data_IF_747248956480
#
_entry.id   IF_747248956480
#
_cell.length_a   1.000
_cell.length_b   1.000
_cell.length_c   1.000
_cell.angle_alpha   90.00
_cell.angle_beta   90.00
_cell.angle_gamma   90.00
#
_symmetry.space_group_name_H-M   'P 1'
#
loop_
_entity.id
_entity.type
_entity.pdbx_description
1 polymer ?
#
# COMPACT_ATOMS: atom_id res chain seq x y z
N UNK A 1 -9.84 -2.57 0.44
CA UNK A 1 -9.64 -3.15 1.79
C UNK A 1 -9.24 -4.59 1.70
N UNK A 2 -7.89 -4.85 2.53
CA UNK A 2 -7.64 -6.15 3.08
C UNK A 2 -8.27 -6.70 3.71
N UNK A 3 -9.21 -8.05 3.55
CA UNK A 3 -9.88 -8.70 4.45
C UNK A 3 -9.15 -10.31 4.61
N UNK A 4 -9.05 -10.76 6.10
CA UNK A 4 -9.15 -11.80 6.20
C UNK A 4 -9.91 -12.27 7.31
N UNK A 5 -10.88 -13.66 6.68
CA UNK A 5 -11.48 -14.40 7.48
C UNK A 5 -10.53 -14.95 8.74
N UNK A 6 -11.70 -15.26 10.04
CA UNK A 6 -11.29 -15.56 10.97
C UNK A 6 -12.85 -15.89 11.35
N UNK A 7 -12.89 -17.26 12.38
CA UNK A 7 -13.50 -17.85 12.84
C UNK A 7 -14.76 -17.54 13.02
N UNK A 8 -15.13 -16.29 13.91
CA UNK A 8 -16.61 -15.62 13.90
C UNK A 8 -17.12 -14.70 12.83
N UNK A 9 -16.42 -14.21 11.43
CA UNK A 9 -16.34 -13.10 10.84
C UNK A 9 -15.28 -12.82 9.69
N UNK A 10 -14.76 -11.37 10.34
CA UNK A 10 -13.73 -11.05 9.11
C UNK A 10 -12.95 -9.70 9.55
N UNK A 11 -11.34 -9.61 9.78
CA UNK A 11 -10.51 -8.75 10.10
C UNK A 11 -10.23 -8.03 8.90
N UNK A 12 -10.95 -6.36 8.95
CA UNK A 12 -11.08 -5.81 7.89
C UNK A 12 -9.61 -4.55 8.05
N UNK A 13 -8.63 -4.14 7.18
CA UNK A 13 -8.00 -3.02 7.55
C UNK A 13 -8.57 -2.72 5.88
N UNK A 14 -8.89 -1.41 6.04
CA UNK A 14 -9.12 -0.09 5.03
C UNK A 14 -7.70 0.15 4.15
N UNK A 15 -8.00 0.58 2.76
CA UNK A 15 -6.95 0.70 1.76
C UNK A 15 -5.91 1.49 2.47
N UNK A 16 -6.68 2.65 3.58
CA UNK A 16 -5.73 4.22 4.04
C UNK A 16 -5.53 4.08 5.02
N UNK A 17 -5.40 2.72 5.77
CA UNK A 17 -4.59 2.35 6.65
C UNK A 17 -3.38 1.65 6.55
N UNK A 18 -3.12 0.56 5.46
CA UNK A 18 -2.38 0.15 5.03
C UNK A 18 -2.01 1.11 4.13
N UNK A 19 -1.73 2.42 3.30
CA UNK A 19 -1.25 3.31 2.81
C UNK A 19 -0.23 3.68 3.88
N UNK A 20 -1.28 4.50 5.12
CA UNK A 20 -0.49 4.91 6.46
C UNK A 20 0.73 3.87 7.17
N UNK A 21 -0.02 2.53 6.84
CA UNK A 21 1.55 1.91 7.70
C UNK A 21 2.60 1.44 6.68
N UNK A 22 2.23 1.62 5.14
CA UNK A 22 3.37 2.01 4.30
C UNK A 22 4.26 3.01 4.76
N UNK A 23 3.59 4.31 4.65
CA UNK A 23 4.22 5.73 4.61
C UNK A 23 4.95 5.44 6.47
N UNK A 24 4.32 5.39 7.52
CA UNK A 24 5.07 4.79 8.39
C UNK A 24 6.63 4.15 8.51
N UNK A 25 6.34 3.08 7.85
CA UNK A 25 7.88 2.58 7.28
C UNK A 25 8.83 2.97 6.13
N UNK A 26 8.29 3.49 5.09
CA UNK A 26 9.24 4.76 4.71
C UNK A 26 9.85 5.58 5.33
N UNK A 27 8.87 6.48 6.36
CA UNK A 27 9.30 7.47 7.28
C UNK A 27 10.78 6.87 7.99
N UNK A 28 11.13 5.71 7.96
CA UNK A 28 12.41 5.14 9.05
C UNK A 28 13.21 4.73 8.01
N UNK A 29 13.13 5.12 6.45
CA UNK A 29 14.62 4.60 5.69
C UNK A 29 15.59 5.76 6.10
N UNK A 30 16.70 5.16 6.07
CA UNK A 30 18.22 5.37 6.29
C UNK A 30 18.53 7.30 5.35
N UNK A 31 18.55 8.05 6.19
CA UNK A 31 18.71 9.21 5.94
C UNK A 31 19.80 9.49 4.79
N UNK A 32 20.93 8.81 4.30
CA UNK A 32 21.62 8.65 3.57
C UNK A 32 21.49 7.85 2.18
N UNK A 33 20.28 6.62 2.20
CA UNK A 33 19.66 6.63 1.08
C UNK A 33 18.54 7.11 0.97
N UNK A 34 17.98 8.29 1.47
CA UNK A 34 16.28 8.91 0.31
C UNK A 34 16.44 9.16 -0.39
N UNK A 35 15.37 9.50 -1.49
CA UNK A 35 15.50 9.98 -2.60
C UNK A 35 15.40 11.23 -2.62
N UNK A 36 15.78 12.04 -3.49
CA UNK A 36 16.07 13.94 -3.63
C UNK A 36 14.34 14.34 -3.22
N UNK A 37 13.69 13.71 -3.63
CA UNK A 37 12.29 14.60 -3.08
C UNK A 37 11.34 13.79 -1.97
N UNK A 38 11.96 13.58 -1.00
CA UNK A 38 11.83 12.71 -0.08
C UNK A 38 10.69 12.88 0.83
N UNK A 39 9.72 14.04 0.44
CA UNK A 39 8.47 14.36 1.35
C UNK A 39 7.80 14.25 0.41
N UNK A 40 7.63 14.29 -1.41
CA UNK A 40 7.02 14.23 -2.28
C UNK A 40 7.11 12.19 -2.05
N UNK A 41 7.96 11.44 -2.06
CA UNK A 41 7.83 10.34 -1.99
C UNK A 41 7.16 9.46 -0.61
N UNK A 42 7.24 10.19 0.47
CA UNK A 42 6.61 9.70 2.06
C UNK A 42 5.39 9.72 1.49
N UNK A 43 4.78 11.26 0.79
CA UNK A 43 3.64 11.50 0.79
C UNK A 43 2.77 10.31 -0.63
N UNK A 44 3.64 10.37 -1.45
CA UNK A 44 3.08 9.37 -2.40
C UNK A 44 2.81 7.75 -1.61
N UNK A 45 3.95 7.54 -1.12
CA UNK A 45 3.64 6.09 -0.39
C UNK A 45 2.66 6.44 0.68
N UNK A 46 2.17 6.94 1.28
CA UNK A 46 0.85 6.97 2.25
C UNK A 46 -0.31 6.79 1.57
N UNK A 47 -0.35 7.11 0.12
CA UNK A 47 -1.73 7.85 -1.01
C UNK A 47 -1.30 7.16 -1.79
N UNK A 48 -0.94 5.75 -2.04
CA UNK A 48 -0.69 5.41 -3.55
C UNK A 48 -1.83 4.70 -4.02
N UNK A 49 -2.96 4.53 -2.88
CA UNK A 49 -4.03 3.82 -3.11
C UNK A 49 -5.07 4.17 -2.71
N UNK A 50 -4.98 5.90 -1.84
CA UNK A 50 -5.92 6.60 -1.12
C UNK A 50 -7.95 6.34 -1.74
N UNK A 51 -7.56 6.57 -3.18
CA UNK A 51 -8.80 6.52 -3.73
C UNK A 51 -9.67 5.63 -3.48
N UNK A 52 -9.53 4.36 -2.91
CA UNK A 52 -10.45 3.17 -2.01
C UNK A 52 -10.93 3.88 -0.91
N UNK A 53 -12.24 4.37 -0.79
CA UNK A 53 -12.27 4.74 0.35
C UNK A 53 -13.69 3.47 0.73
N UNK A 54 -13.79 2.90 1.75
CA UNK A 54 -14.46 1.84 1.98
C UNK A 54 -16.00 2.31 2.58
N UNK A 55 -15.87 3.70 2.56
CA UNK A 55 -17.20 4.16 3.57
C UNK A 55 -17.84 4.99 2.27
N UNK A 56 -17.57 5.09 1.00
CA UNK A 56 -18.02 5.51 0.06
C UNK A 56 -18.53 4.56 -1.38
N UNK A 57 -16.96 3.83 -1.26
CA UNK A 57 -16.98 3.36 -3.00
C UNK A 57 -17.98 1.74 -2.75
N UNK A 58 -18.66 1.28 -3.93
CA UNK A 58 -19.63 0.27 -4.01
C UNK A 58 -18.29 -0.65 -5.21
N UNK A 59 -18.52 -1.84 -5.83
CA UNK A 59 -19.21 -2.99 -4.63
C UNK A 59 -18.02 -3.23 -3.39
N UNK A 60 -18.61 -3.50 -2.12
CA UNK A 60 -17.86 -3.81 -0.76
C UNK A 60 -17.94 -5.53 -0.63
N UNK A 61 -18.73 -5.84 -0.94
CA UNK A 61 -19.52 -7.53 -0.79
C UNK A 61 -19.09 -7.90 -2.35
N UNK A 62 -19.02 -9.35 -2.74
CA UNK A 62 -19.35 -10.20 -3.66
C UNK A 62 -20.98 -10.90 -3.51
N UNK A 63 -21.11 -11.36 -4.71
CA UNK A 63 -22.59 -12.07 -4.90
C UNK A 63 -22.97 -12.83 -3.61
N UNK A 64 -21.90 -13.57 -2.85
CA UNK A 64 -22.21 -14.34 -2.13
C UNK A 64 -22.67 -13.40 -0.31
N UNK A 65 -22.24 -12.18 -0.94
CA UNK A 65 -22.19 -11.57 0.56
C UNK A 65 -21.31 -11.80 0.97
N UNK A 66 -19.86 -12.08 0.76
CA UNK A 66 -18.48 -11.77 1.62
C UNK A 66 -18.06 -10.59 0.93
N UNK A 67 -17.48 -10.21 2.26
CA UNK A 67 -16.30 -8.66 1.58
C UNK A 67 -15.30 -9.01 0.46
N UNK A 68 -15.36 -8.32 -0.67
CA UNK A 68 -14.31 -8.23 -1.66
C UNK A 68 -12.72 -7.95 -1.01
N UNK A 69 -12.22 -8.27 -1.22
CA UNK A 69 -10.34 -8.19 -0.90
C UNK A 69 -9.86 -7.86 -1.90
N UNK A 70 -8.99 -6.67 -1.70
CA UNK A 70 -8.17 -6.17 -2.77
C UNK A 70 -7.43 -6.56 -3.90
N UNK A 71 -7.16 -7.82 -3.19
CA UNK A 71 -6.74 -9.25 -4.66
C UNK A 71 -7.63 -9.57 -5.61
N UNK A 72 -8.97 -8.92 -5.49
CA UNK A 72 -10.29 -9.38 -6.61
C UNK A 72 -10.76 -7.99 -7.29
N UNK A 73 -9.80 -7.07 -6.81
CA UNK A 73 -10.14 -6.14 -8.02
C UNK A 73 -9.65 -5.87 -8.87
N UNK A 74 -10.17 -4.98 -9.90
CA UNK A 74 -9.18 -4.87 -11.68
C UNK A 74 -9.22 -3.25 -11.51
N UNK A 75 -8.63 -2.78 -12.89
CA UNK A 75 -8.39 -1.19 -12.94
C UNK A 75 -9.66 -1.30 -13.41
N UNK A 76 -9.61 0.12 -12.64
CA UNK A 76 -10.76 1.15 -12.50
C UNK A 76 -10.28 2.12 -13.00
N UNK A 77 -11.01 2.80 -14.24
CA UNK A 77 -10.70 4.19 -14.69
C UNK A 77 -11.26 5.43 -13.90
N UNK A 78 -12.33 5.31 -13.21
CA UNK A 78 -12.65 6.64 -12.78
C UNK A 78 -12.06 6.45 -11.63
N UNK A 79 -11.74 5.78 -10.67
CA UNK A 79 -10.72 5.89 -9.33
C UNK A 79 -9.17 6.15 -9.68
N UNK A 80 -8.87 5.51 -11.05
CA UNK A 80 -7.61 5.95 -11.61
C UNK A 80 -7.20 7.06 -12.19
N UNK A 81 -8.71 7.65 -12.62
CA UNK A 81 -8.28 9.25 -13.00
C UNK A 81 -8.23 10.14 -11.87
N UNK A 82 -9.37 10.00 -10.86
CA UNK A 82 -9.53 10.43 -9.70
C UNK A 82 -8.42 10.66 -9.40
N UNK A 83 -7.99 9.17 -8.31
CA UNK A 83 -6.29 9.36 -8.03
C UNK A 83 -5.09 10.63 -8.83
N UNK A 84 -5.10 9.76 -9.90
CA UNK A 84 -3.95 10.93 -10.52
C UNK A 84 -4.04 12.78 -10.31
N UNK A 85 -5.32 12.85 -10.50
CA UNK A 85 -6.34 14.07 -10.88
C UNK A 85 -6.02 14.72 -9.49
N UNK A 86 -5.79 14.05 -8.11
CA UNK A 86 -5.61 14.37 -7.02
C UNK A 86 -4.18 14.71 -6.47
N UNK A 87 -2.94 13.82 -7.11
CA UNK A 87 -2.07 13.67 -6.92
C UNK A 87 -1.55 14.83 -7.74
N UNK A 88 -2.13 15.54 -8.92
CA UNK A 88 -2.01 16.43 -9.48
C UNK A 88 -2.08 17.86 -9.12
N UNK A 89 -2.77 17.60 -8.08
CA UNK A 89 -2.84 19.23 -7.13
C UNK A 89 -2.37 19.28 -6.28
N UNK A 90 -0.97 18.24 -5.93
CA UNK A 90 -0.43 18.14 -4.99
C UNK A 90 1.48 18.37 -5.27
N UNK A 91 1.21 17.39 -6.48
CA UNK A 91 3.03 17.68 -7.03
C UNK A 91 3.12 16.99 -8.43
N UNK A 92 3.70 16.82 -9.29
CA UNK A 92 4.02 16.48 -10.49
C UNK A 92 4.79 14.92 -10.11
N UNK A 93 5.87 15.38 -9.21
CA UNK A 93 6.48 14.09 -8.69
C UNK A 93 5.69 12.98 -8.05
N UNK A 94 4.34 13.09 -7.41
CA UNK A 94 3.62 12.36 -6.53
C UNK A 94 3.05 11.91 -7.62
N UNK A 95 2.49 12.57 -8.87
CA UNK A 95 1.51 11.98 -10.03
C UNK A 95 2.47 10.91 -10.89
N UNK A 96 3.55 11.35 -10.86
CA UNK A 96 4.69 9.97 -11.83
C UNK A 96 4.51 8.83 -10.33
N UNK A 97 5.01 8.91 -9.32
CA UNK A 97 5.09 8.14 -9.03
C UNK A 97 3.91 6.66 -8.45
N UNK A 98 2.64 7.48 -8.53
CA UNK A 98 1.01 7.12 -8.67
C UNK A 98 1.07 6.53 -9.81
N UNK A 99 1.60 7.24 -11.31
CA UNK A 99 1.32 6.64 -12.18
C UNK A 99 2.21 5.33 -12.66
N UNK A 100 3.36 5.51 -11.92
CA UNK A 100 4.37 4.42 -12.06
C UNK A 100 3.45 2.73 -11.03
N UNK A 101 2.84 3.39 -10.03
CA UNK A 101 2.26 2.48 -9.55
C UNK A 101 1.46 1.60 -9.79
N UNK A 102 0.35 2.54 -10.78
CA UNK A 102 -1.06 1.97 -11.43
C UNK A 102 -0.49 1.39 -12.27
N UNK A 103 0.61 1.27 -12.99
CA UNK A 103 1.70 0.86 -14.04
C UNK A 103 1.94 -0.75 -13.84
N UNK A 104 2.28 -1.03 -12.54
CA UNK A 104 2.90 -1.71 -12.05
C UNK A 104 1.51 -3.39 -11.70
N UNK A 105 0.67 -2.59 -10.85
CA UNK A 105 -0.40 -3.05 -10.54
C UNK A 105 -1.17 -2.97 -11.42
N UNK A 106 -1.43 -3.03 -12.33
CA UNK A 106 -2.62 -3.16 -13.48
C UNK A 106 -1.99 -3.08 -14.99
N UNK A 107 -0.58 -3.10 -15.05
CA UNK A 107 -0.11 -3.32 -16.65
C UNK A 107 -0.35 -4.51 -17.15
N UNK A 108 -1.10 -5.13 -16.46
CA UNK A 108 -1.29 -6.89 -17.65
C UNK A 108 -2.73 -6.78 -17.71
N UNK A 109 -3.65 -5.20 -17.35
CA UNK A 109 -5.28 -5.43 -17.22
C UNK A 109 -5.56 -4.75 -18.54
N UNK A 110 -6.31 -5.61 -19.55
CA UNK A 110 -6.72 -4.71 -20.93
C UNK A 110 -7.27 -3.76 -20.72
N UNK A 111 -8.29 -3.30 -19.80
CA UNK A 111 -8.98 -2.42 -19.87
C UNK A 111 -7.66 -1.09 -19.14
N UNK A 112 -7.06 -1.27 -18.95
CA UNK A 112 -6.30 -0.30 -18.19
C UNK A 112 -4.78 0.70 -19.28
N UNK A 113 -5.02 -0.57 -20.14
CA UNK A 113 -3.77 -0.26 -21.80
C UNK A 113 -3.55 1.20 -22.07
N UNK A 114 -5.14 1.92 -22.17
CA UNK A 114 -4.85 3.01 -23.04
C UNK A 114 -4.56 3.92 -22.05
N UNK A 115 -5.02 4.03 -20.25
CA UNK A 115 -4.79 4.56 -19.51
C UNK A 115 -3.03 4.67 -19.21
N UNK A 116 -2.80 3.65 -19.11
CA UNK A 116 -1.28 3.68 -19.01
C UNK A 116 -0.44 4.20 -19.73
N UNK A 117 -1.30 3.69 -21.30
CA UNK A 117 -0.24 4.53 -22.60
C UNK A 117 -0.34 5.74 -22.42
N UNK A 118 -1.60 6.68 -22.01
CA UNK A 118 -1.43 8.19 -21.82
C UNK A 118 -0.57 8.92 -20.44
N UNK A 119 -0.81 7.80 -19.52
CA UNK A 119 0.84 8.22 -18.68
C UNK A 119 1.60 8.54 -18.73
N UNK A 120 2.04 7.40 -19.75
CA UNK A 120 4.00 7.45 -20.59
C UNK A 120 3.69 8.59 -21.32
N UNK A 121 2.91 8.70 -22.31
CA UNK A 121 2.65 9.86 -22.78
C UNK A 121 3.51 11.27 -22.24
N UNK A 122 2.60 10.97 -20.80
CA UNK A 122 2.59 12.39 -19.85
C UNK A 122 3.95 12.45 -19.50
N UNK A 123 4.29 11.26 -19.13
CA UNK A 123 5.49 11.65 -18.28
C UNK A 123 7.09 12.56 -18.52
N UNK A 124 7.32 13.11 -19.77
CA UNK A 124 8.00 13.63 -20.17
C UNK A 124 8.13 14.76 -19.45
N UNK A 125 6.77 14.85 -19.96
CA UNK A 125 6.40 16.77 -19.39
C UNK A 125 6.17 16.56 -17.89
N UNK A 126 5.53 15.78 -17.47
CA UNK A 126 5.90 15.92 -15.85
C UNK A 126 7.15 15.80 -14.72
N UNK A 127 7.96 14.75 -15.66
CA UNK A 127 9.76 14.63 -15.16
C UNK A 127 9.87 16.42 -15.29
N UNK A 128 10.09 17.20 -16.87
CA UNK A 128 10.58 18.16 -16.83
C UNK A 128 9.80 18.98 -15.60
N UNK A 129 8.55 19.11 -15.89
CA UNK A 129 8.00 20.22 -14.75
C UNK A 129 7.85 19.98 -13.04
N UNK A 130 8.77 18.44 -12.85
CA UNK A 130 9.11 18.19 -11.42
C UNK A 130 10.65 18.78 -11.23
N UNK A 131 11.37 18.74 -12.61
CA UNK A 131 12.59 19.29 -12.34
C UNK A 131 13.32 18.06 -11.78
N UNK A 132 12.89 16.66 -12.27
CA UNK A 132 13.63 15.09 -11.81
C UNK A 132 13.91 14.73 -12.82
N UNK A 133 15.32 13.55 -12.73
CA UNK A 133 15.31 12.59 -13.79
C UNK A 133 14.72 11.32 -13.74
N UNK A 134 14.72 10.38 -14.38
CA UNK A 134 14.13 9.47 -14.88
C UNK A 134 14.32 8.06 -13.66
N UNK A 135 16.00 8.20 -13.48
CA UNK A 135 16.90 7.64 -12.84
C UNK A 135 16.43 8.02 -11.25
N UNK A 136 16.56 9.00 -10.83
CA UNK A 136 15.44 9.69 -9.25
C UNK A 136 14.18 9.30 -9.63
N UNK A 137 13.16 9.42 -10.20
CA UNK A 137 11.85 9.18 -10.10
C UNK A 137 11.84 7.24 -9.71
N UNK A 138 12.39 6.41 -10.53
CA UNK A 138 12.58 5.14 -10.58
C UNK A 138 12.93 4.71 -9.05
N UNK A 139 13.98 5.29 -8.28
CA UNK A 139 14.63 5.14 -7.30
C UNK A 139 13.29 5.25 -6.15
N UNK A 140 12.94 6.59 -6.39
CA UNK A 140 11.51 6.62 -5.37
C UNK A 140 10.67 6.12 -5.70
N UNK A 141 10.13 5.70 -6.82
CA UNK A 141 9.13 4.58 -7.06
C UNK A 141 9.17 3.10 -6.73
N UNK A 142 10.82 2.40 -6.36
CA UNK A 142 11.22 1.53 -5.52
C UNK A 142 10.66 1.24 -4.29
N UNK A 143 11.38 1.90 -3.76
CA UNK A 143 11.32 2.46 -2.00
C UNK A 143 9.50 2.40 -2.45
N UNK A 144 9.11 3.31 -2.76
CA UNK A 144 7.53 3.50 -2.57
C UNK A 144 6.46 1.66 -2.66
N UNK A 145 7.22 1.09 -3.43
CA UNK A 145 6.91 -0.51 -3.99
C UNK A 145 7.43 -1.28 -2.62
N UNK A 146 8.50 -1.14 -2.56
CA UNK A 146 9.26 -2.17 -1.24
C UNK A 146 8.18 -1.50 0.77
N UNK A 147 7.82 -0.43 0.88
CA UNK A 147 7.18 0.08 1.59
C UNK A 147 5.38 -0.38 1.45
N UNK A 148 5.31 -0.14 0.04
CA UNK A 148 3.57 -0.92 -0.35
C UNK A 148 3.94 -2.88 -0.12
N UNK A 149 4.40 -3.48 -0.65
CA UNK A 149 4.64 -5.08 -0.45
C UNK A 149 5.13 -5.20 0.99
N UNK A 150 5.94 -4.23 2.23
CA UNK A 150 5.88 -4.90 3.17
C UNK A 150 4.85 -4.86 4.09
N UNK A 151 4.24 -3.72 4.17
CA UNK A 151 2.79 -2.97 4.47
C UNK A 151 1.60 -4.23 4.32
N UNK A 152 2.08 -4.84 3.13
CA UNK A 152 1.03 -5.71 2.37
C UNK A 152 0.84 -6.86 3.31
N UNK A 153 2.00 -7.52 3.56
CA UNK A 153 2.67 -8.83 3.94
C UNK A 153 2.28 -8.73 5.60
N UNK A 154 2.06 -7.33 5.73
CA UNK A 154 1.69 -7.35 7.63
C UNK A 154 0.16 -7.40 7.55
N UNK A 155 -0.25 -6.76 6.35
CA UNK A 155 -1.80 -6.20 6.63
C UNK A 155 -2.51 -7.86 6.32
N UNK A 156 -1.81 -9.03 5.72
CA UNK A 156 -2.38 -9.81 5.50
C UNK A 156 -2.08 -11.08 5.92
N UNK A 157 -1.11 -10.92 7.51
CA UNK A 157 -0.63 -11.92 8.00
C UNK A 157 -0.53 -13.01 7.45
N UNK A 158 0.99 -12.63 6.63
CA UNK A 158 1.34 -13.10 5.82
C UNK A 158 2.75 -13.20 6.08
N UNK A 159 3.33 -12.93 7.59
CA UNK A 159 4.77 -13.12 7.91
C UNK A 159 4.86 -14.57 8.60
N UNK A 160 5.79 -15.39 8.05
CA UNK A 160 5.83 -16.97 8.21
C UNK A 160 5.97 -17.34 9.77
N UNK A 161 5.12 -18.23 10.34
CA UNK A 161 5.86 -18.80 11.51
C UNK A 161 7.45 -19.47 11.74
N UNK A 162 7.79 -19.35 12.75
CA UNK A 162 8.82 -20.01 13.10
C UNK A 162 10.15 -19.41 12.19
N UNK A 163 10.17 -18.18 11.98
CA UNK A 163 11.54 -17.87 11.60
C UNK A 163 11.76 -17.96 9.87
N UNK A 164 10.60 -17.89 9.46
CA UNK A 164 10.86 -18.32 8.31
C UNK A 164 10.38 -17.22 7.43
N UNK A 165 11.23 -16.76 6.35
CA UNK A 165 12.00 -16.08 5.69
C UNK A 165 10.88 -15.95 4.17
N UNK A 166 10.74 -14.68 3.94
CA UNK A 166 10.07 -14.47 2.83
C UNK A 166 10.17 -12.59 1.98
N UNK A 167 10.23 -12.74 0.78
CA UNK A 167 10.75 -11.99 -0.03
C UNK A 167 9.59 -10.53 -0.04
N UNK A 168 10.20 -9.28 0.75
CA UNK A 168 9.60 -8.24 0.53
C UNK A 168 9.03 -7.70 -0.78
N UNK A 169 10.53 -6.52 -1.82
CA UNK A 169 10.83 -6.91 -2.82
C UNK A 169 12.57 -6.54 -2.98
N UNK A 170 12.63 -6.41 -4.34
CA UNK A 170 13.88 -5.59 -4.58
C UNK A 170 14.01 -3.85 -4.29
N UNK A 171 14.53 -3.62 -2.64
CA UNK A 171 14.27 -2.50 -2.54
C UNK A 171 15.22 -1.05 -4.04
N UNK A 172 15.15 0.11 -3.56
CA UNK A 172 16.03 1.02 -4.22
C UNK A 172 17.57 1.09 -4.70
N UNK A 173 17.81 -0.11 -4.07
CA UNK A 173 19.30 -0.05 -4.21
C UNK A 173 19.70 -1.84 -5.04
N UNK A 174 18.32 -2.06 -5.59
CA UNK A 174 18.68 -3.25 -6.51
C UNK A 174 18.68 -4.55 -5.54
N UNK A 175 18.79 -4.27 -3.97
CA UNK A 175 18.98 -5.61 -3.23
C UNK A 175 18.05 -6.56 -3.04
N UNK A 176 17.67 -7.75 -2.54
CA UNK A 176 16.51 -8.40 -2.13
C UNK A 176 16.42 -8.10 -1.08
N UNK A 177 15.41 -7.86 -0.46
CA UNK A 177 14.84 -7.97 1.31
C UNK A 177 14.31 -8.72 1.40
N UNK A 178 14.19 -9.57 2.23
CA UNK A 178 13.49 -10.56 3.24
C UNK A 178 12.87 -10.44 4.61
N UNK A 179 11.60 -10.18 5.22
CA UNK A 179 11.00 -10.48 5.79
C UNK A 179 10.92 -11.56 6.95
N UNK A 180 11.11 -11.58 8.33
CA UNK A 180 10.86 -12.83 9.00
C UNK A 180 10.69 -12.34 10.47
N UNK A 181 10.14 -13.04 11.15
CA UNK A 181 9.46 -12.87 12.72
C UNK A 181 10.22 -13.85 13.47
N UNK A 182 11.26 -13.32 14.42
CA UNK A 182 11.52 -13.84 15.48
C UNK A 182 11.15 -13.28 17.03
N UNK A 183 10.96 -14.37 17.62
CA UNK A 183 10.31 -14.09 19.10
C UNK A 183 8.72 -13.06 18.46
N UNK A 184 8.82 -11.89 19.22
CA UNK A 184 7.53 -11.13 18.95
C UNK A 184 7.91 -9.70 18.18
N UNK A 185 9.19 -9.80 17.23
CA UNK A 185 9.52 -8.61 16.46
C UNK A 185 9.89 -8.83 15.50
N UNK A 186 9.68 -8.25 14.33
CA UNK A 186 9.91 -8.20 12.59
C UNK A 186 11.06 -7.93 12.66
N UNK A 187 11.76 -8.59 11.81
CA UNK A 187 13.11 -8.22 11.24
C UNK A 187 13.21 -8.33 9.68
N UNK A 188 14.03 -7.40 9.39
CA UNK A 188 14.10 -6.86 7.53
C UNK A 188 15.82 -7.30 7.78
N UNK A 189 16.12 -8.17 6.38
CA UNK A 189 17.77 -8.32 6.29
C UNK A 189 17.36 -7.71 4.45
N UNK A 190 18.62 -7.55 3.64
CA UNK A 190 19.61 -6.56 4.91
C UNK A 190 18.80 -5.36 5.38
N UNK A 191 19.43 -4.56 6.51
CA UNK A 191 18.71 -3.58 7.09
C UNK A 191 18.64 -2.61 6.81
N UNK A 192 17.61 -1.67 5.96
CA UNK A 192 17.56 -0.55 5.76
C UNK A 192 16.81 0.23 6.51
N UNK A 193 16.60 0.66 7.52
CA UNK A 193 16.17 1.40 8.32
C UNK A 193 17.07 2.43 9.08
N UNK A 194 17.02 3.77 9.46
CA UNK A 194 17.78 4.53 10.40
C UNK A 194 17.86 4.47 11.74
N UNK A 195 17.31 4.04 12.33
CA UNK A 195 17.41 2.77 13.70
C UNK A 195 17.58 1.81 13.51
N UNK A 196 18.06 1.61 14.87
CA UNK A 196 17.89 -0.05 14.96
C UNK A 196 16.87 -0.90 14.84
N UNK A 197 15.75 0.35 15.36
CA UNK A 197 14.71 -0.61 15.66
C UNK A 197 13.71 0.69 15.81
N UNK A 198 12.14 0.01 15.69
CA UNK A 198 11.24 1.80 15.70
C UNK A 198 9.60 0.09 15.66
N UNK A 199 8.94 1.12 15.83
CA UNK A 199 7.43 0.71 15.98
C UNK A 199 6.40 1.31 15.47
N UNK A 200 5.83 0.14 14.56
CA UNK A 200 4.28 0.83 13.49
C UNK A 200 3.41 0.33 14.05
N UNK A 201 2.55 0.97 14.08
CA UNK A 201 1.05 0.95 13.57
C UNK A 201 -0.28 0.60 13.44
N UNK A 202 -1.18 0.36 13.03
CA UNK A 202 -2.39 0.13 12.09
C UNK A 202 -4.03 -0.23 12.99
N UNK A 203 -4.69 0.52 12.29
CA UNK A 203 -6.15 -0.13 12.68
C UNK A 203 -6.81 -1.39 11.48
N UNK A 204 -7.31 -2.07 12.75
CA UNK A 204 -8.20 -3.10 12.23
C UNK A 204 -9.47 -3.24 12.25
N UNK A 205 -10.48 -3.34 11.85
CA UNK A 205 -11.83 -3.67 12.40
C UNK A 205 -12.21 -5.15 12.65
N UNK A 206 -12.56 -5.95 13.52
CA UNK A 206 -13.23 -7.60 13.30
C UNK A 206 -14.76 -6.90 13.57
N UNK A 207 -15.39 -8.05 12.10
CA UNK A 207 -16.56 -7.41 12.14
C UNK A 207 -17.43 -9.00 12.39
N UNK A 208 -18.35 -9.34 13.78
CA UNK A 208 -18.58 -11.08 13.92
C UNK A 208 -19.71 -11.17 13.20
N UNK A 209 -19.01 -11.12 11.51
CA UNK A 209 -20.92 -11.44 10.71
C UNK A 209 -20.26 -12.04 9.36
N UNK A 210 -20.33 -12.94 8.99
CA UNK A 210 -19.68 -13.85 7.99
C UNK A 210 -20.12 -13.48 6.20
N UNK A 211 -21.38 -13.00 6.11
CA UNK A 211 -22.35 -13.00 5.00
C UNK A 211 -23.17 -11.57 5.15
N UNK A 212 -23.30 -10.36 4.03
CA UNK A 212 -24.07 -9.86 4.34
C UNK A 212 -25.21 -9.19 3.46
N UNK A 213 -26.41 -8.50 3.34
CA UNK A 213 -27.20 -8.49 2.65
C UNK A 213 -27.06 -7.61 1.07
N UNK A 214 -25.90 -6.55 1.80
CA UNK A 214 -25.35 -5.79 0.54
C UNK A 214 -24.90 -4.74 1.22
N UNK A 215 -23.48 -3.62 0.82
CA UNK A 215 -22.97 -2.87 1.02
C UNK A 215 -23.52 -2.10 1.89
N UNK A 216 -24.66 -1.65 1.92
CA UNK A 216 -24.96 -0.67 2.87
C UNK A 216 -24.73 -1.57 4.40
N UNK A 217 -25.90 -2.80 4.55
CA UNK A 217 -25.30 -3.46 5.94
C UNK A 217 -23.72 -3.72 6.06
N UNK A 218 -23.16 -4.19 4.90
CA UNK A 218 -21.40 -4.49 5.19
C UNK A 218 -20.82 -3.11 6.23
N UNK A 219 -21.20 -1.25 5.01
CA UNK A 219 -20.41 -0.69 6.09
C UNK A 219 -21.24 -0.14 6.59
N UNK A 220 -22.23 -0.45 7.72
CA UNK A 220 -22.57 -0.27 8.83
C UNK A 220 -22.30 -0.67 9.68
N UNK A 221 -22.07 -2.00 9.64
CA UNK A 221 -21.07 -3.01 10.58
C UNK A 221 -20.04 -2.13 10.98
N UNK A 222 -19.20 -1.96 9.58
CA UNK A 222 -17.48 -1.80 9.38
C UNK A 222 -17.52 -0.19 10.02
N UNK A 223 -18.43 0.70 9.94
CA UNK A 223 -18.16 1.94 10.61
C UNK A 223 -18.86 1.70 12.14
N UNK A 224 -19.33 0.85 12.77
CA UNK A 224 -20.04 0.39 13.85
C UNK A 224 -18.98 -0.53 14.73
N UNK A 225 -17.96 -1.28 14.34
CA UNK A 225 -17.26 -2.31 14.76
C UNK A 225 -15.94 -1.57 15.87
N UNK A 226 -16.01 -1.97 16.86
CA UNK A 226 -15.04 -1.79 17.34
C UNK A 226 -13.68 -1.48 16.72
N UNK A 227 -12.71 -0.79 16.91
CA UNK A 227 -11.06 -0.17 16.23
C UNK A 227 -10.61 -1.36 17.21
N UNK A 228 -9.30 -1.76 16.44
CA UNK A 228 -8.06 -2.56 17.15
C UNK A 228 -6.85 -2.12 16.48
N UNK A 229 -6.20 -1.00 17.40
CA UNK A 229 -4.86 -1.42 16.92
C UNK A 229 -3.83 -2.03 17.16
N UNK A 230 -3.13 -2.64 16.36
CA UNK A 230 -2.30 -3.08 16.15
C UNK A 230 -0.52 -2.17 16.18
N UNK A 231 0.03 -2.65 17.04
CA UNK A 231 1.53 -2.48 17.16
C UNK A 231 2.33 -3.23 17.09
N UNK A 232 3.47 -2.64 16.15
CA UNK A 232 4.17 -4.21 15.81
C UNK A 232 5.87 -3.61 15.88
N UNK A 233 6.77 -4.02 16.65
CA UNK A 233 7.95 -3.97 16.71
C UNK A 233 9.16 -4.15 15.09
N UNK A 234 9.81 -3.62 14.86
CA UNK A 234 10.51 -4.09 13.68
C UNK A 234 11.95 -3.77 14.32
N UNK A 235 13.04 -4.79 14.53
CA UNK A 235 13.89 -4.25 14.85
C UNK A 235 15.27 -5.45 14.22
N UNK A 236 16.21 -4.66 14.22
CA UNK A 236 17.66 -5.11 13.40
C UNK A 236 18.68 -6.19 14.17
N UNK A 237 18.31 -6.16 15.70
CA UNK A 237 18.85 -7.43 16.72
C UNK A 237 17.59 -7.88 17.79
#
# INVERSE_FOLDING_TARGET
>A
MIVAYEEQGWKVITQRAHGLLAGQICAQWKLTDQPERWVETLVATTEHDDVFNEFERNPLIDDNGAPINFKETRFDLDCSTKLINMALTKSRFIALLIGRHIQFTHGSDPLAKQFIANLKKQEPKWLKEAGVTEKSLDMAYELLEFCDAFSLLICQSQIPPEGRRVEISSGPDGTPYVLYQKEEVIRVEPWPFATDHFSVLFEARTIKKLKFRNDAEFRAKLKSSAIDTYTLKISKL
#
